data_IF_346329075914
#
_entry.id   IF_346329075914
#
_cell.length_a   1.000
_cell.length_b   1.000
_cell.length_c   1.000
_cell.angle_alpha   90.00
_cell.angle_beta   90.00
_cell.angle_gamma   90.00
#
_symmetry.space_group_name_H-M   'P 1'
#
loop_
_entity.id
_entity.type
_entity.pdbx_description
1 polymer ?
#
# COMPACT_ATOMS: atom_id res chain seq x y z
N UNK A 1 11.70 -5.41 9.53
CA UNK A 1 11.03 -7.46 8.73
C UNK A 1 11.36 -6.69 7.30
N UNK A 2 9.76 -6.24 7.14
CA UNK A 2 9.46 -6.43 5.46
C UNK A 2 9.86 -5.05 5.11
N UNK A 3 10.38 -4.41 5.40
CA UNK A 3 10.48 -2.35 4.49
C UNK A 3 11.32 -2.43 3.35
N UNK A 4 12.24 -3.14 2.96
CA UNK A 4 12.84 -3.36 1.99
C UNK A 4 12.20 -3.95 0.62
N UNK A 5 10.82 -5.02 0.93
CA UNK A 5 10.11 -6.19 0.03
C UNK A 5 8.36 -5.10 -0.11
N UNK A 6 8.41 -4.71 1.30
CA UNK A 6 7.19 -4.54 1.01
C UNK A 6 6.62 -2.70 1.60
N UNK A 7 7.76 -1.90 1.22
CA UNK A 7 7.74 -1.10 1.94
C UNK A 7 7.25 0.05 0.39
N UNK A 8 6.69 1.69 0.88
CA UNK A 8 6.69 2.55 -0.10
C UNK A 8 7.60 3.67 -0.49
N UNK A 9 9.05 2.56 -0.39
CA UNK A 9 10.26 3.29 -0.67
C UNK A 9 11.55 2.10 -1.76
N UNK A 10 11.00 1.90 -3.17
CA UNK A 10 11.90 1.48 -3.55
C UNK A 10 12.72 1.60 -3.73
N UNK A 11 14.55 0.95 -3.98
CA UNK A 11 15.27 1.15 -4.28
C UNK A 11 15.30 1.93 -6.08
N UNK A 12 15.02 0.95 -6.86
CA UNK A 12 14.86 0.98 -8.04
C UNK A 12 14.32 2.09 -8.92
N UNK A 13 14.73 3.32 -9.30
CA UNK A 13 14.32 4.15 -9.86
C UNK A 13 13.29 3.91 -11.13
N UNK A 14 12.82 2.80 -11.68
CA UNK A 14 11.69 2.53 -12.70
C UNK A 14 10.52 1.95 -11.79
N UNK A 15 10.39 2.03 -10.46
CA UNK A 15 9.56 2.00 -9.44
C UNK A 15 8.66 3.40 -9.32
N UNK A 16 9.60 4.65 -9.86
CA UNK A 16 9.04 5.67 -9.85
C UNK A 16 8.52 6.43 -11.16
N UNK A 17 7.62 7.42 -10.64
CA UNK A 17 6.46 7.96 -12.18
C UNK A 17 8.01 8.78 -12.88
N UNK A 18 8.61 9.20 -12.41
CA UNK A 18 9.77 10.53 -12.93
C UNK A 18 11.04 9.39 -13.32
N UNK A 19 10.95 7.77 -13.01
CA UNK A 19 12.14 7.23 -13.83
C UNK A 19 13.62 7.20 -12.82
N UNK A 20 13.35 8.10 -11.68
CA UNK A 20 14.67 8.53 -11.23
C UNK A 20 14.31 8.29 -9.30
N UNK A 21 15.49 8.28 -8.54
CA UNK A 21 15.51 8.45 -7.14
C UNK A 21 14.48 9.37 -6.84
N UNK A 22 13.81 9.61 -5.90
CA UNK A 22 13.80 10.98 -5.21
C UNK A 22 14.23 11.55 -4.39
N UNK A 23 14.37 12.88 -4.11
CA UNK A 23 15.58 13.38 -3.26
C UNK A 23 14.61 13.16 -1.62
N UNK A 24 15.76 12.96 -0.76
CA UNK A 24 15.27 13.23 0.59
C UNK A 24 14.05 14.18 1.22
N UNK A 25 12.95 13.36 1.43
CA UNK A 25 11.64 14.57 1.90
C UNK A 25 10.64 14.37 1.04
N UNK A 26 10.86 13.78 -0.38
CA UNK A 26 9.97 13.95 -1.22
C UNK A 26 8.59 13.13 -1.14
N UNK A 27 7.45 13.45 -1.54
CA UNK A 27 6.08 13.09 -1.60
C UNK A 27 5.89 11.70 -2.14
N UNK A 28 6.86 10.67 -1.75
CA UNK A 28 6.72 9.14 -1.98
C UNK A 28 5.89 8.82 -2.31
N UNK A 29 4.23 9.12 -1.77
CA UNK A 29 3.29 8.65 -2.40
C UNK A 29 2.65 8.62 -3.59
N UNK A 30 2.78 9.62 -3.72
CA UNK A 30 2.69 10.07 -5.59
C UNK A 30 3.81 9.61 -6.74
N UNK A 31 4.77 9.51 -5.54
CA UNK A 31 5.95 9.52 -6.76
C UNK A 31 6.40 7.96 -7.14
N UNK A 32 5.77 7.28 -6.28
CA UNK A 32 5.83 5.85 -6.85
C UNK A 32 4.96 5.66 -8.04
N UNK A 33 5.68 4.67 -8.59
CA UNK A 33 4.72 3.90 -9.55
C UNK A 33 4.35 2.64 -9.14
N UNK A 34 2.93 2.30 -8.60
CA UNK A 34 2.78 1.25 -7.90
C UNK A 34 2.38 -0.11 -8.82
N UNK A 35 2.11 0.17 -9.89
CA UNK A 35 1.96 -0.85 -11.12
C UNK A 35 3.33 -1.02 -11.38
N UNK A 36 3.99 -0.27 -11.70
CA UNK A 36 5.61 -0.81 -12.10
C UNK A 36 6.22 -1.66 -10.51
N UNK A 37 5.70 -1.08 -9.38
CA UNK A 37 6.31 -2.20 -8.10
C UNK A 37 5.55 -3.32 -8.10
N UNK A 38 4.68 -3.48 -7.95
CA UNK A 38 3.68 -4.51 -8.03
C UNK A 38 4.39 -5.61 -9.07
N UNK A 39 4.86 -5.37 -10.27
CA UNK A 39 5.95 -6.54 -10.99
C UNK A 39 7.01 -6.42 -10.48
N UNK A 40 7.50 -6.50 -9.90
CA UNK A 40 9.04 -6.46 -9.09
C UNK A 40 9.13 -7.70 -8.25
N UNK A 41 10.32 -9.04 -8.89
CA UNK A 41 10.32 -9.91 -7.76
C UNK A 41 10.18 -10.03 -6.66
N UNK A 42 11.45 -8.81 -6.14
CA UNK A 42 11.19 -8.68 -5.07
C UNK A 42 9.87 -8.63 -3.72
N UNK A 43 9.10 -7.62 -4.60
CA UNK A 43 7.45 -7.60 -4.33
C UNK A 43 6.64 -8.79 -3.97
N UNK A 44 7.05 -9.58 -5.30
CA UNK A 44 6.06 -10.65 -5.10
C UNK A 44 6.83 -11.55 -4.56
N UNK A 45 7.69 -11.89 -4.37
CA UNK A 45 8.20 -12.95 -2.96
C UNK A 45 7.78 -12.52 -1.66
N UNK A 46 8.03 -10.92 -1.17
CA UNK A 46 7.37 -10.59 -0.28
C UNK A 46 5.90 -10.84 0.07
N UNK A 47 5.09 -10.95 -0.93
CA UNK A 47 3.21 -11.24 -0.73
C UNK A 47 3.48 -12.66 -0.80
N UNK A 48 3.93 -12.97 -1.95
CA UNK A 48 3.87 -15.25 -1.40
C UNK A 48 4.21 -15.65 0.21
N UNK A 49 5.67 -14.94 0.94
CA UNK A 49 6.02 -15.24 2.03
C UNK A 49 4.77 -14.21 2.95
N UNK A 50 4.15 -13.30 2.93
CA UNK A 50 2.49 -12.79 3.19
C UNK A 50 1.82 -13.76 4.06
N UNK A 51 1.22 -14.49 2.64
CA UNK A 51 0.72 -15.19 2.44
C UNK A 51 0.61 -16.51 2.87
N UNK A 52 1.95 -17.28 2.65
CA UNK A 52 2.53 -18.51 3.59
C UNK A 52 1.82 -18.13 5.10
N UNK A 53 2.70 -17.08 5.61
CA UNK A 53 2.55 -16.89 6.76
C UNK A 53 0.75 -16.66 7.59
N UNK A 54 -0.03 -16.33 6.99
CA UNK A 54 -1.37 -15.72 6.69
C UNK A 54 -1.78 -17.52 6.74
N UNK A 55 -1.72 -18.29 6.11
CA UNK A 55 -1.94 -19.73 6.18
C UNK A 55 -1.43 -20.10 7.95
N UNK A 56 -0.75 -19.77 7.98
CA UNK A 56 -0.49 -20.80 9.49
C UNK A 56 -0.45 -20.20 10.56
N UNK A 57 -0.88 -18.61 10.82
CA UNK A 57 -0.79 -18.07 12.04
C UNK A 57 -1.89 -16.49 11.30
N UNK A 58 -2.67 -16.44 12.58
CA UNK A 58 -2.70 -14.72 12.22
C UNK A 58 -1.63 -13.63 12.08
N UNK A 59 -1.80 -12.96 11.46
CA UNK A 59 -0.61 -11.96 10.66
C UNK A 59 -1.47 -10.72 10.42
N UNK A 60 -0.34 -10.00 11.33
CA UNK A 60 -0.77 -8.50 11.13
C UNK A 60 0.36 -7.59 10.55
N UNK A 61 0.59 -6.91 9.76
CA UNK A 61 1.81 -6.01 9.07
C UNK A 61 1.04 -4.17 9.25
N UNK A 62 2.26 -3.74 10.01
CA UNK A 62 1.90 -2.47 10.91
C UNK A 62 2.48 -1.58 9.63
N UNK A 63 1.26 -0.49 9.48
CA UNK A 63 1.86 0.63 8.88
C UNK A 63 2.46 1.88 9.41
N UNK A 64 3.15 2.92 9.04
CA UNK A 64 3.71 3.60 9.64
C UNK A 64 2.72 4.93 9.64
N UNK A 65 1.81 4.83 9.02
CA UNK A 65 0.95 6.25 8.55
C UNK A 65 -0.16 5.09 9.34
N UNK A 66 -1.29 6.25 10.36
CA UNK A 66 -2.48 6.19 10.85
C UNK A 66 -3.50 5.59 10.00
N UNK A 67 -3.42 6.32 8.76
CA UNK A 67 -4.53 6.47 7.69
C UNK A 67 -4.28 5.41 6.34
N UNK A 68 -5.05 4.66 6.71
CA UNK A 68 -5.02 3.64 4.95
C UNK A 68 -5.07 3.84 3.78
N UNK A 69 -6.15 5.11 3.53
CA UNK A 69 -6.19 6.01 2.51
C UNK A 69 -4.28 6.83 2.14
N UNK A 70 -3.81 7.18 2.97
CA UNK A 70 -3.02 7.96 3.13
C UNK A 70 -1.56 6.72 3.41
N UNK A 71 -2.16 5.54 3.45
CA UNK A 71 -0.89 4.56 3.77
C UNK A 71 -0.41 3.98 2.22
N UNK A 72 0.54 3.93 1.93
CA UNK A 72 1.35 3.34 0.75
C UNK A 72 1.44 1.59 0.58
N UNK A 73 1.17 1.13 2.27
CA UNK A 73 0.94 -0.34 2.29
C UNK A 73 -0.53 -0.98 1.75
N UNK A 74 -1.53 0.69 1.98
CA UNK A 74 -2.57 -0.10 0.94
C UNK A 74 -3.30 0.34 0.17
N UNK A 75 -2.74 1.20 -1.12
CA UNK A 75 -2.65 1.28 -2.27
C UNK A 75 -1.50 0.13 -3.12
N UNK A 76 -0.41 -0.74 -1.91
CA UNK A 76 0.36 -1.34 -2.49
C UNK A 76 0.06 -2.85 -2.06
N UNK A 77 0.09 -3.09 -0.79
CA UNK A 77 -0.18 -4.41 -0.48
C UNK A 77 -1.52 -5.33 -0.81
N UNK A 78 -2.42 -3.96 -0.06
CA UNK A 78 -4.00 -4.47 -0.25
C UNK A 78 -4.77 -4.07 -1.60
N UNK A 79 -3.78 -3.39 -1.91
CA UNK A 79 -4.95 -3.32 -3.42
C UNK A 79 -4.41 -4.64 -4.48
N UNK A 80 -3.38 -4.94 -4.07
CA UNK A 80 -2.62 -6.02 -4.88
C UNK A 80 -3.28 -7.44 -4.41
N UNK A 81 -2.89 -7.93 -3.33
CA UNK A 81 -4.24 -9.00 -2.60
C UNK A 81 -5.63 -8.51 -3.04
N UNK A 82 -6.50 -8.11 -3.14
CA UNK A 82 -7.70 -7.53 -3.17
C UNK A 82 -7.76 -7.98 -4.78
N UNK A 83 -7.04 -7.49 -5.83
CA UNK A 83 -7.09 -7.85 -6.85
C UNK A 83 -6.74 -9.48 -7.52
N UNK A 84 -5.34 -10.17 -7.10
CA UNK A 84 -4.89 -11.30 -7.42
C UNK A 84 -5.41 -12.55 -6.59
N UNK A 85 -5.78 -12.04 -5.20
CA UNK A 85 -6.29 -13.04 -3.92
C UNK A 85 -7.73 -12.67 -3.59
N UNK A 86 -8.42 -12.64 -4.79
CA UNK A 86 -10.13 -12.32 -4.52
C UNK A 86 -10.40 -13.06 -2.76
N UNK A 87 -10.07 -13.98 -2.34
CA UNK A 87 -10.39 -15.58 -1.20
C UNK A 87 -9.88 -14.64 -0.04
N UNK A 88 -8.83 -13.86 -0.12
CA UNK A 88 -7.89 -12.86 1.01
C UNK A 88 -8.65 -12.06 1.19
N UNK A 89 -8.79 -11.80 2.51
CA UNK A 89 -9.79 -10.87 3.37
C UNK A 89 -8.53 -9.93 3.57
N UNK A 90 -8.30 -8.70 3.60
CA UNK A 90 -7.68 -7.41 4.13
C UNK A 90 -8.51 -6.85 4.89
N UNK A 91 -8.12 -6.34 6.23
CA UNK A 91 -8.96 -5.47 7.18
C UNK A 91 -7.33 -4.32 7.40
N UNK A 92 -8.14 -3.39 7.93
CA UNK A 92 -7.32 -2.51 8.79
C UNK A 92 -7.98 -2.28 10.38
N UNK A 93 -6.68 -2.26 10.80
CA UNK A 93 -6.72 -1.72 12.36
C UNK A 93 -6.49 -0.02 12.82
N UNK A 94 -7.03 0.74 13.03
CA UNK A 94 -6.78 1.44 13.38
C UNK A 94 -6.47 2.15 14.93
N UNK A 95 -5.92 3.38 15.15
CA UNK A 95 -4.67 3.68 16.38
C UNK A 95 -6.09 3.46 17.54
N UNK A 96 -7.67 3.76 17.28
CA UNK A 96 -8.65 3.63 18.25
C UNK A 96 -9.20 2.53 18.16
N UNK A 97 -8.73 1.68 17.88
CA UNK A 97 -9.14 0.09 17.46
C UNK A 97 -10.46 -0.39 16.67
N UNK A 98 -10.93 0.73 15.95
CA UNK A 98 -11.80 0.23 14.72
C UNK A 98 -11.10 -0.63 13.72
N UNK A 99 -11.97 -1.78 13.40
CA UNK A 99 -11.34 -2.38 12.24
C UNK A 99 -12.32 -1.91 10.85
N UNK A 100 -12.16 -1.99 9.94
CA UNK A 100 -12.73 -1.96 8.49
C UNK A 100 -11.96 -2.79 7.70
N UNK A 101 -12.97 -2.93 6.15
CA UNK A 101 -12.49 -3.83 5.51
C UNK A 101 -11.54 -3.39 4.15
N UNK A 102 -10.43 -3.58 3.68
CA UNK A 102 -9.76 -2.90 2.57
C UNK A 102 -10.84 -2.64 1.68
N UNK A 103 -11.85 -3.56 1.20
CA UNK A 103 -12.27 -3.02 0.24
C UNK A 103 -13.55 -1.85 0.52
N UNK A 104 -13.57 -1.32 1.59
CA UNK A 104 -14.37 -0.33 2.02
C UNK A 104 -13.82 1.18 1.69
N UNK A 105 -12.69 0.76 1.04
CA UNK A 105 -11.49 2.23 1.02
C UNK A 105 -11.67 2.59 -0.74
N UNK A 106 -12.36 3.21 -1.10
CA UNK A 106 -12.71 3.63 -2.61
C UNK A 106 -11.32 4.71 -2.77
N UNK A 107 -10.59 5.35 -2.30
CA UNK A 107 -9.99 6.31 -2.35
C UNK A 107 -8.42 6.25 -2.94
N UNK A 108 -8.14 6.57 -4.35
CA UNK A 108 -7.08 5.95 -4.79
C UNK A 108 -5.81 7.65 -4.77
N UNK A 109 -4.79 7.34 -5.02
CA UNK A 109 -3.47 8.19 -4.47
C UNK A 109 -3.72 9.18 -5.55
N UNK A 110 -3.64 8.88 -6.57
CA UNK A 110 -3.96 9.61 -8.15
C UNK A 110 -5.53 10.32 -8.18
N UNK A 111 -6.53 10.11 -7.04
CA UNK A 111 -7.74 11.53 -7.37
C UNK A 111 -7.24 12.57 -6.37
N UNK A 112 -7.90 13.62 -6.88
CA UNK A 112 -7.21 15.19 -6.67
C UNK A 112 -8.07 14.99 -5.46
N UNK A 113 -7.56 15.65 -3.76
CA UNK A 113 -7.90 15.90 -2.77
C UNK A 113 -9.43 16.52 -3.30
N UNK A 114 -10.56 15.34 -3.15
CA UNK A 114 -11.97 16.17 -3.20
C UNK A 114 -12.00 17.58 -3.43
N UNK A 115 -12.40 18.33 -4.08
CA UNK A 115 -12.85 19.68 -4.07
C UNK A 115 -13.98 19.64 -2.87
N UNK A 116 -13.73 20.60 -1.54
CA UNK A 116 -14.26 20.82 -1.04
C UNK A 116 -15.86 21.41 -1.27
N UNK A 117 -16.86 20.98 -1.60
CA UNK A 117 -18.35 21.55 -2.10
C UNK A 117 -18.46 23.05 -0.79
N UNK A 118 -17.95 23.60 -1.28
CA UNK A 118 -18.58 25.13 -1.13
C UNK A 118 -19.89 24.82 -0.60
N UNK A 119 -20.28 25.02 0.85
CA UNK A 119 -21.60 25.04 0.65
C UNK A 119 -22.28 26.40 0.85
N UNK A 120 -22.80 26.97 -0.43
CA UNK A 120 -23.11 28.17 -0.43
C UNK A 120 -24.27 27.91 -1.20
#
# INVERSE_FOLDING_TARGET
>A
YAGKFLGGRPADPNCYKSRRLPEEGADYLHEVDYPEVMKRDWFLKGIARLLEMAEEQTTAIMCSEEDPARCHRHHLIARYLMAQHPDVKVLHVRSDGTVYSAATIVETVDEPAGEQLSLF
#
